data_IF_825734672388
#
_entry.id   IF_825734672388
#
_cell.length_a   1.000
_cell.length_b   1.000
_cell.length_c   1.000
_cell.angle_alpha   90.00
_cell.angle_beta   90.00
_cell.angle_gamma   90.00
#
_symmetry.space_group_name_H-M   'P 1'
#
loop_
_entity.id
_entity.type
_entity.pdbx_description
1 polymer ?
#
# COMPACT_ATOMS: atom_id res chain seq x y z
N UNK A 1 11.23 10.63 -0.21
CA UNK A 1 10.01 10.79 1.14
C UNK A 1 8.53 11.36 0.42
N UNK A 2 7.45 10.50 0.61
CA UNK A 2 6.50 10.89 -0.65
C UNK A 2 6.13 12.74 0.30
N UNK A 3 6.43 13.47 -0.85
CA UNK A 3 5.69 15.11 -0.39
C UNK A 3 6.04 15.64 0.95
N UNK A 4 6.80 15.69 1.75
CA UNK A 4 8.20 16.39 2.83
C UNK A 4 6.20 17.33 3.26
N UNK A 5 5.22 16.78 4.25
CA UNK A 5 3.96 17.77 4.32
C UNK A 5 3.78 19.06 3.56
N UNK A 6 3.56 18.60 2.23
CA UNK A 6 3.20 19.81 1.37
C UNK A 6 1.67 19.98 1.32
N UNK A 7 1.50 20.97 2.19
CA UNK A 7 -0.08 21.16 2.44
C UNK A 7 -1.29 20.74 1.18
N UNK A 8 -0.88 21.53 -0.12
CA UNK A 8 -2.13 21.07 -1.51
C UNK A 8 -2.04 19.73 -1.22
N UNK A 9 -0.78 18.98 -1.71
CA UNK A 9 -1.13 17.52 -1.58
C UNK A 9 -2.04 16.67 -0.77
N UNK A 10 -1.41 16.67 0.51
CA UNK A 10 -2.08 16.52 1.43
C UNK A 10 -3.89 16.75 1.21
N UNK A 11 -4.06 18.34 1.24
CA UNK A 11 -5.40 18.60 1.26
C UNK A 11 -5.92 18.17 0.06
N UNK A 12 -5.51 17.53 -0.86
CA UNK A 12 -5.85 17.10 -2.20
C UNK A 12 -6.19 15.15 -1.79
N UNK A 13 -5.31 14.91 -1.47
CA UNK A 13 -5.90 13.23 -1.02
C UNK A 13 -5.80 12.84 0.54
N UNK A 14 -6.32 13.93 1.32
CA UNK A 14 -6.42 13.60 2.53
C UNK A 14 -7.49 14.40 3.14
N UNK A 15 -8.40 13.82 4.00
CA UNK A 15 -9.58 14.07 4.85
C UNK A 15 -9.28 15.02 6.01
N UNK A 16 -9.79 15.78 6.61
CA UNK A 16 -9.83 15.97 8.18
C UNK A 16 -11.11 15.16 8.87
N UNK A 17 -12.01 14.81 8.31
CA UNK A 17 -12.99 13.88 9.16
C UNK A 17 -12.33 12.62 9.39
N UNK A 18 -13.13 12.05 10.55
CA UNK A 18 -12.74 10.93 11.18
C UNK A 18 -13.52 10.17 10.42
N UNK A 19 -12.66 8.96 10.36
CA UNK A 19 -13.34 7.99 8.90
C UNK A 19 -13.53 6.67 9.66
N UNK A 20 -14.74 5.74 9.03
CA UNK A 20 -14.44 3.79 9.74
C UNK A 20 -12.80 3.57 9.71
N UNK A 21 -11.69 3.65 9.23
CA UNK A 21 -10.25 3.46 9.63
C UNK A 21 -10.06 4.13 11.30
N UNK A 22 -10.58 5.02 12.11
CA UNK A 22 -10.41 5.55 12.99
C UNK A 22 -9.64 4.51 14.23
N UNK A 23 -9.96 3.84 14.79
CA UNK A 23 -9.94 2.99 15.59
C UNK A 23 -8.81 2.29 15.11
N UNK A 24 -8.54 1.74 14.07
CA UNK A 24 -7.38 1.06 13.52
C UNK A 24 -6.19 1.66 13.60
N UNK A 25 -6.49 3.49 13.42
CA UNK A 25 -5.30 4.54 13.11
C UNK A 25 -4.68 4.72 14.32
N UNK A 26 -5.92 4.66 15.63
CA UNK A 26 -5.42 4.96 17.13
C UNK A 26 -4.91 3.72 17.35
N UNK A 27 -5.40 2.56 17.19
CA UNK A 27 -5.00 1.02 17.96
C UNK A 27 -3.52 0.84 17.01
N UNK A 28 -3.35 1.35 16.39
CA UNK A 28 -1.69 1.24 15.63
C UNK A 28 -0.57 2.40 15.88
N UNK A 29 -1.50 3.67 16.47
CA UNK A 29 -0.50 4.47 16.70
C UNK A 29 0.28 4.62 18.11
N UNK A 30 -0.05 3.70 19.01
CA UNK A 30 -0.20 3.19 20.30
C UNK A 30 -0.11 4.50 21.26
N UNK A 31 -0.24 6.14 21.02
CA UNK A 31 -0.52 6.60 21.61
C UNK A 31 -1.02 7.80 21.57
N UNK A 32 -1.70 9.04 22.12
CA UNK A 32 -2.50 10.05 21.97
C UNK A 32 -2.63 10.75 20.81
N UNK A 33 -1.19 10.85 20.34
CA UNK A 33 -0.71 12.03 19.00
C UNK A 33 -1.22 11.21 17.69
N UNK A 34 -1.83 11.94 16.79
CA UNK A 34 -2.82 11.83 15.51
C UNK A 34 -1.04 11.62 14.17
N UNK A 35 -0.31 11.31 14.59
CA UNK A 35 0.69 11.81 13.49
C UNK A 35 0.32 10.76 11.88
N UNK A 36 -0.27 9.84 12.19
CA UNK A 36 -1.24 9.40 10.43
C UNK A 36 -2.07 10.28 10.23
N UNK A 37 -2.09 10.27 8.73
CA UNK A 37 -2.93 11.09 7.41
C UNK A 37 -3.51 9.56 7.30
N UNK A 38 -5.15 10.81 7.21
CA UNK A 38 -6.81 10.24 6.71
C UNK A 38 -6.52 10.74 5.33
N UNK A 39 -6.53 9.80 4.15
CA UNK A 39 -6.71 9.56 3.33
C UNK A 39 -8.37 10.09 2.96
N UNK A 40 -8.79 10.99 1.64
CA UNK A 40 -9.97 10.68 1.18
C UNK A 40 -10.38 9.39 0.71
N UNK A 41 -11.96 9.13 0.55
CA UNK A 41 -12.63 8.31 -0.19
C UNK A 41 -11.70 8.07 -1.74
N UNK A 42 -11.69 9.15 -2.43
CA UNK A 42 -11.43 8.76 -3.97
C UNK A 42 -10.18 8.21 -3.79
N UNK A 43 -8.82 8.58 -3.09
CA UNK A 43 -7.93 8.32 -2.82
C UNK A 43 -7.81 7.10 -2.46
N UNK A 44 -8.73 6.36 -1.31
CA UNK A 44 -8.49 5.23 -0.97
C UNK A 44 -8.66 4.09 -2.05
N UNK A 45 -10.15 4.51 -2.68
CA UNK A 45 -10.38 3.58 -3.68
C UNK A 45 -9.36 3.52 -5.00
N UNK A 46 -8.63 4.76 -5.14
CA UNK A 46 -8.07 4.59 -6.11
C UNK A 46 -6.35 3.44 -5.93
N UNK A 47 -6.47 3.55 -4.67
CA UNK A 47 -4.85 2.63 -4.12
C UNK A 47 -5.53 1.32 -4.03
N UNK A 48 -6.46 0.76 -3.61
CA UNK A 48 -7.37 -0.15 -3.68
C UNK A 48 -7.42 -1.02 -5.01
N UNK A 49 -8.13 -0.03 -5.94
CA UNK A 49 -7.98 -0.46 -7.00
C UNK A 49 -6.43 -0.79 -7.79
N UNK A 50 -5.73 -0.36 -7.45
CA UNK A 50 -4.43 -0.78 -7.66
C UNK A 50 -3.83 -2.04 -7.42
N UNK A 51 -3.95 -1.82 -5.85
CA UNK A 51 -4.06 -3.25 -5.27
C UNK A 51 -4.30 -4.20 -5.79
N UNK A 52 -6.09 -4.12 -6.23
CA UNK A 52 -6.71 -5.30 -6.70
C UNK A 52 -6.23 -5.92 -8.11
N UNK A 53 -5.63 -4.81 -8.86
CA UNK A 53 -5.09 -5.12 -10.21
C UNK A 53 -3.91 -5.80 -9.95
N UNK A 54 -2.74 -5.22 -9.29
CA UNK A 54 -1.74 -5.72 -8.89
C UNK A 54 -1.55 -7.60 -8.47
N UNK A 55 -2.60 -7.57 -7.73
CA UNK A 55 -2.82 -9.13 -6.90
C UNK A 55 -3.07 -10.28 -7.89
N UNK A 56 -4.15 -9.31 -8.90
CA UNK A 56 -4.91 -10.13 -9.79
C UNK A 56 -3.75 -10.34 -10.80
N UNK A 57 -2.73 -9.73 -11.49
CA UNK A 57 -2.03 -10.03 -12.17
C UNK A 57 -0.80 -10.42 -12.10
N UNK A 58 -0.56 -10.27 -10.88
CA UNK A 58 1.12 -11.18 -10.44
C UNK A 58 1.33 -12.25 -10.65
N UNK A 59 0.31 -13.21 -10.17
CA UNK A 59 0.51 -14.54 -10.36
C UNK A 59 0.56 -15.19 -11.88
N UNK A 60 0.44 -14.00 -13.08
CA UNK A 60 0.60 -14.48 -14.29
C UNK A 60 1.85 -13.91 -15.23
N UNK A 61 2.62 -12.72 -13.91
CA UNK A 61 3.73 -12.17 -14.72
C UNK A 61 4.51 -12.18 -13.83
N UNK A 62 4.77 -12.88 -12.78
CA UNK A 62 5.79 -12.99 -11.88
C UNK A 62 6.91 -13.20 -12.53
N UNK A 63 7.00 -14.61 -13.22
CA UNK A 63 8.60 -14.90 -14.26
C UNK A 63 8.74 -14.29 -15.12
N UNK A 64 8.17 -13.31 -15.60
CA UNK A 64 8.86 -12.39 -16.31
C UNK A 64 9.74 -11.26 -15.85
N UNK A 65 10.43 -10.79 -16.87
CA UNK A 65 11.57 -9.82 -16.61
C UNK A 65 10.88 -8.85 -16.78
N UNK A 66 10.34 -8.46 -17.65
CA UNK A 66 9.51 -7.07 -18.01
C UNK A 66 8.09 -7.11 -16.71
N UNK A 67 7.35 -7.68 -15.72
CA UNK A 67 6.46 -7.86 -14.92
C UNK A 67 6.33 -6.35 -14.70
N UNK A 68 7.25 -5.49 -13.99
CA UNK A 68 7.05 -4.63 -13.82
C UNK A 68 6.92 -3.41 -14.90
N UNK A 69 6.94 -3.32 -16.12
CA UNK A 69 6.45 -2.42 -17.08
C UNK A 69 5.19 -2.78 -17.48
N UNK A 70 4.89 -4.34 -17.51
CA UNK A 70 3.58 -4.65 -17.64
C UNK A 70 2.61 -4.00 -16.36
N UNK A 71 2.87 -3.95 -15.19
CA UNK A 71 2.32 -3.78 -14.23
C UNK A 71 1.85 -2.21 -14.41
N UNK A 72 2.72 -1.54 -14.88
CA UNK A 72 2.61 0.32 -15.22
C UNK A 72 1.51 0.52 -16.36
N UNK A 73 1.70 -0.09 -17.25
CA UNK A 73 0.96 0.00 -18.32
C UNK A 73 -0.17 -0.75 -18.16
N UNK A 74 -0.91 -1.38 -17.88
CA UNK A 74 -2.33 -1.69 -17.02
C UNK A 74 -2.82 -0.85 -16.20
N UNK A 75 -1.81 -0.39 -15.18
CA UNK A 75 -2.31 0.52 -14.57
C UNK A 75 -2.96 2.05 -15.05
N UNK A 76 -1.84 2.38 -15.57
CA UNK A 76 -1.91 3.17 -16.83
C UNK A 76 -3.75 3.61 -17.30
N UNK A 77 -3.62 1.94 -18.03
CA UNK A 77 -4.66 1.77 -18.67
C UNK A 77 -5.90 2.16 -18.26
N UNK A 78 -5.99 1.87 -17.05
CA UNK A 78 -7.43 1.69 -16.11
C UNK A 78 -7.41 3.08 -15.27
N UNK A 79 -6.61 3.47 -14.42
CA UNK A 79 -6.71 4.46 -13.58
C UNK A 79 -6.07 5.77 -13.73
N UNK A 80 -6.85 6.89 -13.36
CA UNK A 80 -6.63 7.84 -13.83
C UNK A 80 -5.30 8.66 -12.30
N UNK A 81 -4.20 8.88 -12.52
CA UNK A 81 -3.73 8.49 -11.57
C UNK A 81 -2.97 10.69 -11.79
N UNK A 82 -3.22 11.57 -12.42
CA UNK A 82 -3.45 12.80 -12.41
C UNK A 82 -4.30 13.54 -11.45
N UNK A 83 -4.53 12.85 -10.09
CA UNK A 83 -5.25 13.12 -8.98
C UNK A 83 -4.89 14.60 -8.12
N UNK A 84 -3.66 15.07 -8.29
CA UNK A 84 -2.80 16.37 -7.52
C UNK A 84 -2.41 16.88 -8.74
N UNK A 85 -3.60 18.52 -8.46
CA UNK A 85 -3.12 19.77 -9.14
C UNK A 85 -1.80 20.60 -8.26
N UNK A 86 -0.86 19.93 -7.80
CA UNK A 86 0.72 20.31 -7.65
C UNK A 86 1.35 21.15 -8.52
N UNK A 87 1.70 22.65 -7.68
CA UNK A 87 2.77 23.01 -9.00
C UNK A 87 4.30 22.45 -8.94
N UNK A 88 4.72 21.91 -7.48
CA UNK A 88 5.78 21.19 -7.16
C UNK A 88 5.98 19.62 -7.46
N UNK A 89 4.95 18.92 -7.61
CA UNK A 89 4.71 17.82 -7.24
C UNK A 89 3.95 17.00 -8.10
N UNK A 90 3.23 17.70 -9.21
CA UNK A 90 2.19 16.89 -10.31
C UNK A 90 2.82 15.95 -11.09
N UNK A 91 3.95 16.49 -11.84
CA UNK A 91 4.96 16.00 -12.84
C UNK A 91 5.39 14.14 -12.09
N UNK A 92 5.55 14.32 -11.07
CA UNK A 92 6.13 13.11 -10.11
C UNK A 92 5.46 12.40 -9.52
N UNK A 93 4.04 12.79 -9.47
CA UNK A 93 3.27 12.00 -8.45
C UNK A 93 2.95 10.22 -9.26
N UNK A 94 2.39 10.28 -10.30
CA UNK A 94 2.02 9.22 -10.90
C UNK A 94 3.36 8.31 -11.09
N UNK A 95 4.68 8.31 -11.04
CA UNK A 95 5.52 8.19 -11.29
C UNK A 95 6.55 7.53 -9.48
N UNK A 96 5.82 8.39 -8.99
CA UNK A 96 6.21 7.61 -7.28
C UNK A 96 5.14 6.63 -6.97
N UNK A 97 4.00 7.43 -7.03
CA UNK A 97 3.19 6.34 -6.93
C UNK A 97 3.20 4.64 -7.03
N UNK A 98 3.10 4.84 -8.14
CA UNK A 98 2.85 3.55 -9.51
C UNK A 98 4.68 2.89 -8.67
N UNK A 99 5.56 3.59 -9.22
CA UNK A 99 7.00 2.63 -8.74
C UNK A 99 6.69 1.71 -6.93
N UNK A 100 6.26 2.99 -5.83
CA UNK A 100 5.99 2.06 -4.81
C UNK A 100 5.40 1.98 -4.63
N UNK A 101 3.68 1.43 -5.03
CA UNK A 101 2.71 0.83 -5.33
C UNK A 101 3.37 -0.93 -5.29
N UNK A 102 3.98 -1.18 -6.81
CA UNK A 102 4.22 -2.26 -7.24
C UNK A 102 5.30 -2.48 -6.83
N UNK A 103 6.49 -2.00 -5.89
CA UNK A 103 7.15 -2.39 -5.39
C UNK A 103 6.62 -2.99 -3.89
N UNK A 104 6.25 -2.28 -3.21
CA UNK A 104 5.48 -2.44 -1.85
C UNK A 104 4.93 -3.77 -2.13
N UNK A 105 4.08 -3.95 -2.92
CA UNK A 105 2.48 -5.15 -3.36
C UNK A 105 2.97 -6.39 -3.65
N UNK A 106 4.43 -6.25 -4.75
CA UNK A 106 5.18 -7.27 -5.11
C UNK A 106 5.91 -8.07 -4.10
N UNK A 107 6.54 -7.12 -3.21
CA UNK A 107 7.55 -7.72 -2.37
C UNK A 107 6.51 -8.49 -1.12
N UNK A 108 5.22 -7.66 -0.81
CA UNK A 108 4.23 -8.03 0.06
C UNK A 108 4.13 -9.90 -0.32
N UNK A 109 3.54 -9.76 -1.65
CA UNK A 109 2.79 -11.27 -2.12
C UNK A 109 3.74 -11.75 -2.30
N UNK A 110 5.33 -11.61 -2.72
CA UNK A 110 6.63 -12.86 -2.35
C UNK A 110 6.31 -13.36 -0.99
N UNK A 111 6.66 -12.54 -0.23
CA UNK A 111 6.80 -12.90 1.21
C UNK A 111 5.67 -13.78 1.52
N UNK A 112 4.38 -13.42 0.85
CA UNK A 112 2.75 -14.32 1.67
C UNK A 112 3.43 -15.77 0.57
N UNK A 113 3.60 -15.79 -0.71
CA UNK A 113 3.88 -16.92 -1.86
C UNK A 113 4.78 -17.79 -0.85
N UNK A 114 5.47 -16.93 -0.33
CA UNK A 114 7.01 -17.80 0.22
C UNK A 114 6.52 -18.85 1.62
N UNK A 115 5.64 -17.53 2.52
CA UNK A 115 5.07 -18.45 3.28
C UNK A 115 4.43 -19.34 3.78
N UNK A 116 3.72 -19.24 2.17
CA UNK A 116 2.71 -20.49 1.90
C UNK A 116 3.56 -21.75 1.25
N UNK A 117 4.43 -21.46 0.61
CA UNK A 117 5.59 -22.47 -0.05
C UNK A 117 6.05 -23.30 1.71
N UNK A 118 6.44 -22.46 2.26
CA UNK A 118 7.26 -23.02 3.34
C UNK A 118 6.35 -24.23 4.51
N UNK A 119 5.18 -24.41 3.93
CA UNK A 119 4.51 -24.76 4.75
C UNK A 119 4.26 -23.98 6.05
N UNK A 120 3.04 -24.72 6.76
CA UNK A 120 2.36 -24.09 8.29
C UNK A 120 4.14 -23.20 9.22
N UNK A 121 3.64 -21.94 9.39
CA UNK A 121 4.89 -20.84 9.88
C UNK A 121 5.01 -22.12 11.32
N UNK A 122 6.20 -22.54 11.40
CA UNK A 122 6.98 -23.23 12.69
C UNK A 122 7.50 -22.11 13.19
N UNK A 123 6.30 -21.32 14.78
CA UNK A 123 6.66 -20.30 15.46
C UNK A 123 7.95 -21.01 15.80
N UNK A 124 9.35 -19.90 16.09
CA UNK A 124 10.40 -19.77 16.00
C UNK A 124 10.28 -20.94 17.66
N UNK A 125 11.17 -21.74 17.75
CA UNK A 125 11.16 -22.30 19.34
C UNK A 125 11.41 -21.60 20.73
N UNK A 126 11.89 -20.34 20.47
CA UNK A 126 12.43 -19.00 21.22
C UNK A 126 11.13 -17.92 21.08
N UNK A 127 10.09 -18.12 20.60
CA UNK A 127 9.20 -17.25 20.23
C UNK A 127 8.61 -16.31 21.44
N UNK A 128 8.59 -15.29 21.78
CA UNK A 128 8.14 -14.54 23.51
C UNK A 128 6.86 -13.95 22.84
N UNK A 129 6.31 -13.22 21.40
CA UNK A 129 5.10 -12.78 21.24
C UNK A 129 3.91 -13.59 21.37
N UNK A 130 2.87 -12.97 22.73
CA UNK A 130 1.74 -13.96 22.92
C UNK A 130 0.63 -13.54 21.73
N UNK A 131 0.60 -12.94 20.68
CA UNK A 131 -0.15 -12.47 19.14
C UNK A 131 0.88 -13.77 18.05
N UNK A 132 1.49 -13.57 18.23
CA UNK A 132 1.87 -14.49 17.35
C UNK A 132 1.53 -16.44 17.58
N UNK A 133 2.07 -16.37 18.94
CA UNK A 133 1.99 -17.72 19.70
C UNK A 133 0.01 -18.31 19.51
N UNK A 134 -0.44 -16.89 20.04
CA UNK A 134 -2.00 -17.35 19.67
C UNK A 134 -2.24 -17.65 18.21
N UNK A 135 -2.19 -17.04 17.10
CA UNK A 135 -2.23 -16.89 16.08
C UNK A 135 -1.56 -18.43 14.68
N UNK A 136 -0.54 -19.19 15.61
CA UNK A 136 -0.52 -20.36 15.39
C UNK A 136 -0.83 -21.89 15.30
N UNK A 137 -1.76 -21.47 16.45
CA UNK A 137 -2.52 -22.75 17.12
C UNK A 137 -3.70 -22.73 16.69
#
# INVERSE_FOLDING_TARGET
ILFKNCKICIGQICTKSVGKSHDLMIAREYNEQLNLKYPNVSFCRLIQGITDLIYLQLPSICHRLDYKLVLISKIQEQFNLNIINCPIHSEHFENKILNFSIKLLTNHWCVEVNRILNGKKKINSNEKDNIKIAAAN
#
